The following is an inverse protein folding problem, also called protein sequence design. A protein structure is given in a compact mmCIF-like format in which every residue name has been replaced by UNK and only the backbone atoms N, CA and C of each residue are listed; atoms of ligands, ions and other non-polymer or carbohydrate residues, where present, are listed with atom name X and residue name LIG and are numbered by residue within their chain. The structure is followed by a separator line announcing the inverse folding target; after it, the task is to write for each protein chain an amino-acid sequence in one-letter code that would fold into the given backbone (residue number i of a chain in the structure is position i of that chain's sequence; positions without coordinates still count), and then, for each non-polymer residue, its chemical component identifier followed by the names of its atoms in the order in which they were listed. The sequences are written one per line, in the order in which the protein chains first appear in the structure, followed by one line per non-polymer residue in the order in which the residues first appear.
data_IF_354816176933
#
_entry.id   IF_354816176933
#
_cell.length_a   1.000
_cell.length_b   1.000
_cell.length_c   1.000
_cell.angle_alpha   90.00
_cell.angle_beta   90.00
_cell.angle_gamma   90.00
#
_symmetry.space_group_name_H-M   'P 1'
#
loop_
_entity.id
_entity.type
_entity.pdbx_description
1 polymer ?
#
# COMPACT_ATOMS: atom_id res chain seq x y z
N UNK A 1 2.58 19.62 19.23
CA UNK A 1 3.25 18.75 18.51
C UNK A 1 2.01 17.90 17.89
N UNK A 2 1.82 18.13 16.74
CA UNK A 2 0.88 17.65 15.44
C UNK A 2 1.01 16.14 15.91
N UNK A 3 0.17 15.64 16.99
CA UNK A 3 0.07 13.68 16.85
C UNK A 3 -0.36 13.68 15.30
N UNK A 4 0.19 12.84 14.63
CA UNK A 4 -0.22 12.45 13.47
C UNK A 4 -1.26 11.19 13.70
N UNK A 5 -2.40 11.69 12.81
CA UNK A 5 -3.81 10.62 12.92
C UNK A 5 -3.93 9.43 11.98
N UNK A 6 -2.91 9.44 11.41
CA UNK A 6 -2.88 7.88 10.50
C UNK A 6 -2.57 7.03 11.56
N UNK A 7 -2.33 6.72 12.44
CA UNK A 7 -2.08 5.65 12.91
C UNK A 7 -3.34 5.07 14.01
N UNK A 8 -4.34 5.59 14.18
CA UNK A 8 -5.34 5.77 14.97
C UNK A 8 -6.46 5.50 13.79
N UNK A 9 -6.48 5.94 12.71
CA UNK A 9 -7.14 5.64 11.29
C UNK A 9 -6.73 4.16 10.61
N UNK A 10 -5.28 3.91 11.05
CA UNK A 10 -4.42 2.45 10.30
C UNK A 10 -5.46 0.98 11.25
N UNK A 11 -5.27 1.58 12.63
CA UNK A 11 -5.78 0.87 13.79
C UNK A 11 -7.31 0.19 13.59
N UNK A 12 -7.96 1.32 13.81
CA UNK A 12 -9.73 1.18 13.29
C UNK A 12 -9.89 0.38 11.95
N UNK A 13 -9.05 0.43 10.82
CA UNK A 13 -9.51 -0.10 9.64
C UNK A 13 -8.80 -1.39 9.56
N UNK A 14 -7.86 -1.79 10.81
CA UNK A 14 -7.58 -3.37 10.83
C UNK A 14 -8.49 -3.87 11.40
N UNK A 15 -9.50 -3.53 12.46
CA UNK A 15 -10.52 -3.65 13.53
C UNK A 15 -11.58 -4.29 12.25
N UNK A 16 -11.82 -3.26 11.55
CA UNK A 16 -13.05 -3.59 10.48
C UNK A 16 -12.75 -4.48 9.76
N UNK A 17 -11.95 -4.79 8.97
CA UNK A 17 -11.22 -6.28 8.51
C UNK A 17 -11.40 -7.16 9.28
N UNK A 18 -10.66 -7.25 10.48
CA UNK A 18 -10.59 -8.40 11.74
C UNK A 18 -11.78 -8.87 11.18
N UNK A 19 -13.13 -7.85 11.66
CA UNK A 19 -14.27 -8.13 12.06
C UNK A 19 -15.24 -9.00 10.41
N UNK A 20 -14.32 -8.25 10.10
CA UNK A 20 -15.22 -8.60 8.16
C UNK A 20 -14.83 -9.73 8.33
N UNK A 21 -13.32 -10.09 7.99
CA UNK A 21 -13.29 -11.92 7.67
C UNK A 21 -13.24 -12.85 8.92
N UNK A 22 -13.41 -12.54 10.10
CA UNK A 22 -13.54 -13.20 11.23
C UNK A 22 -14.95 -13.81 10.57
N UNK A 23 -16.18 -13.07 10.07
CA UNK A 23 -17.75 -13.11 9.23
C UNK A 23 -17.44 -13.92 8.38
N UNK A 24 -16.55 -14.01 7.56
CA UNK A 24 -16.49 -14.68 6.16
C UNK A 24 -16.93 -13.79 5.26
N UNK A 25 -17.16 -12.54 5.34
CA UNK A 25 -17.97 -11.60 4.44
C UNK A 25 -16.99 -11.38 3.49
N UNK A 26 -18.12 -11.20 2.09
CA UNK A 26 -17.14 -11.62 0.96
C UNK A 26 -16.93 -9.74 0.61
N UNK A 27 -15.61 -9.72 0.47
CA UNK A 27 -14.75 -8.61 -0.07
C UNK A 27 -14.21 -8.38 -1.06
N UNK A 28 -14.24 -7.36 -1.46
CA UNK A 28 -13.18 -6.63 -2.61
C UNK A 28 -12.41 -5.42 -2.58
N UNK A 29 -11.81 -5.62 -3.36
CA UNK A 29 -10.67 -4.40 -2.68
C UNK A 29 -11.98 -3.03 -2.77
N UNK A 30 -12.76 -2.75 -3.36
CA UNK A 30 -13.75 -1.56 -3.00
C UNK A 30 -14.32 -1.82 -1.80
N UNK A 31 -14.30 -3.09 -0.95
CA UNK A 31 -15.04 -2.67 -0.04
C UNK A 31 -14.07 -2.79 1.27
N UNK A 32 -13.04 -2.85 0.95
CA UNK A 32 -11.58 -2.44 1.68
C UNK A 32 -11.17 -0.63 1.38
N UNK A 33 -11.51 0.19 0.17
CA UNK A 33 -11.26 1.41 -0.22
C UNK A 33 -12.38 2.19 1.17
N UNK A 34 -13.88 1.28 1.57
CA UNK A 34 -14.39 2.22 1.70
C UNK A 34 -14.50 2.04 3.39
N UNK A 35 -13.86 0.70 3.55
CA UNK A 35 -13.47 0.19 5.42
C UNK A 35 -12.47 1.61 5.54
N UNK A 36 -11.36 1.60 4.83
CA UNK A 36 -10.18 2.80 5.52
C UNK A 36 -10.95 4.15 5.08
N UNK A 37 -11.61 4.35 3.52
CA UNK A 37 -12.07 5.80 4.14
C UNK A 37 -13.43 6.20 5.02
N UNK A 38 -13.90 5.14 6.13
CA UNK A 38 -14.67 5.46 7.26
C UNK A 38 -13.38 5.37 7.96
N UNK A 39 -12.44 4.65 8.03
CA UNK A 39 -11.68 5.17 9.07
C UNK A 39 -10.99 6.34 9.02
N UNK A 40 -10.73 6.69 7.75
CA UNK A 40 -10.04 7.94 7.82
C UNK A 40 -11.29 9.53 8.33
N UNK A 41 -12.64 9.19 8.22
CA UNK A 41 -13.17 10.12 8.67
C UNK A 41 -13.58 10.03 9.97
N UNK A 42 -13.37 9.14 10.88
CA UNK A 42 -13.76 8.24 12.20
C UNK A 42 -12.48 8.52 12.89
N UNK A 43 -11.49 9.02 12.77
CA UNK A 43 -10.27 8.50 13.54
C UNK A 43 -9.23 9.38 12.32
N UNK A 44 -9.03 9.88 11.92
CA UNK A 44 -8.02 10.90 11.38
C UNK A 44 -8.97 12.28 10.74
N UNK A 45 -9.82 12.87 11.44
CA UNK A 45 -10.40 13.84 11.45
C UNK A 45 -10.67 14.60 9.97
N UNK A 46 -10.46 14.16 8.78
CA UNK A 46 -10.22 14.14 7.79
C UNK A 46 -12.19 13.70 7.40
N UNK A 47 -12.56 15.06 6.61
CA UNK A 47 -14.11 14.78 6.18
C UNK A 47 -14.43 14.70 4.65
N UNK A 48 -15.60 14.32 4.45
CA UNK A 48 -15.56 13.37 3.52
C UNK A 48 -15.65 14.39 1.67
N UNK A 49 -15.80 15.87 2.14
CA UNK A 49 -15.58 16.97 1.06
C UNK A 49 -13.84 17.26 0.64
N UNK A 50 -12.81 16.59 1.58
CA UNK A 50 -11.48 16.78 1.68
C UNK A 50 -10.79 15.38 1.23
N UNK A 51 -11.68 13.95 0.66
CA UNK A 51 -11.16 13.05 -0.03
C UNK A 51 -11.66 13.31 -1.27
N UNK A 52 -10.35 12.81 -2.57
CA UNK A 52 -11.22 12.63 -3.89
C UNK A 52 -10.57 10.93 -3.71
N UNK A 53 -11.37 10.50 -4.43
CA UNK A 53 -11.47 8.86 -4.77
C UNK A 53 -10.96 9.36 -6.47
N UNK A 54 -10.22 8.08 -7.07
CA UNK A 54 -9.43 7.91 -8.20
C UNK A 54 -9.26 9.42 -8.82
N UNK A 55 -7.69 10.01 -8.14
CA UNK A 55 -7.81 11.26 -8.21
C UNK A 55 -7.08 11.00 -9.11
N UNK A 56 -6.60 12.03 -10.29
CA UNK A 56 -5.36 11.72 -11.48
C UNK A 56 -4.12 12.05 -11.16
N UNK A 57 -3.14 10.81 -11.22
CA UNK A 57 -1.94 11.30 -10.84
C UNK A 57 -1.32 12.11 -11.77
N UNK A 58 -0.59 13.21 -10.99
CA UNK A 58 -0.03 14.82 -12.17
C UNK A 58 0.88 14.31 -12.69
N UNK A 59 2.20 13.28 -12.50
CA UNK A 59 2.86 12.79 -13.35
C UNK A 59 2.71 11.85 -14.41
N UNK A 60 2.11 10.82 -14.36
CA UNK A 60 1.15 9.86 -14.91
C UNK A 60 -0.26 9.96 -15.72
N UNK A 61 -0.24 10.56 -17.06
CA UNK A 61 -1.15 11.07 -17.73
C UNK A 61 -2.27 9.86 -17.94
N UNK A 62 -3.26 9.97 -17.47
CA UNK A 62 -4.36 8.64 -17.56
C UNK A 62 -4.21 7.99 -16.40
N UNK A 63 -3.70 7.82 -15.47
CA UNK A 63 -3.84 6.93 -14.56
C UNK A 63 -3.96 7.56 -13.31
N UNK A 64 -4.65 7.03 -12.24
CA UNK A 64 -5.49 7.32 -10.60
C UNK A 64 -4.38 6.79 -9.66
N UNK A 65 -4.60 7.51 -8.52
CA UNK A 65 -4.57 6.88 -7.25
C UNK A 65 -6.17 6.52 -6.55
N UNK A 66 -5.47 5.66 -6.04
CA UNK A 66 -7.11 5.05 -5.04
C UNK A 66 -7.72 6.55 -4.36
N UNK A 67 -6.95 6.84 -3.76
CA UNK A 67 -7.06 7.97 -2.72
C UNK A 67 -6.49 9.19 -2.60
N UNK A 68 -6.94 10.02 -2.44
CA UNK A 68 -6.01 11.26 -2.29
C UNK A 68 -6.72 12.27 -0.88
N UNK A 69 -6.64 12.49 0.05
CA UNK A 69 -6.78 13.55 1.22
C UNK A 69 -6.15 14.64 0.77
N UNK A 70 -6.59 15.86 0.77
CA UNK A 70 -5.90 17.17 0.64
C UNK A 70 -5.15 17.49 2.46
N UNK A 71 -4.26 18.32 2.00
CA UNK A 71 -3.86 18.85 3.50
C UNK A 71 -4.83 19.62 3.76
N UNK A 72 -4.93 19.99 5.59
CA UNK A 72 -6.20 20.27 6.02
C UNK A 72 -5.56 20.90 7.05
N UNK A 73 -5.99 22.30 8.14
CA UNK A 73 -5.82 22.62 9.37
C UNK A 73 -4.41 22.46 10.06
N UNK A 74 -3.57 22.43 9.07
CA UNK A 74 -2.00 22.14 9.28
C UNK A 74 -1.96 21.08 9.65
N UNK A 75 -2.12 19.34 9.19
CA UNK A 75 -2.35 17.97 9.07
C UNK A 75 -1.70 18.12 7.71
N UNK A 76 -0.98 17.30 7.43
CA UNK A 76 -0.32 16.50 6.51
C UNK A 76 -1.31 15.66 5.67
N UNK A 77 -1.37 16.12 3.95
CA UNK A 77 -2.51 15.14 3.30
C UNK A 77 -1.99 14.32 2.78
N UNK A 78 -2.85 13.17 2.82
CA UNK A 78 -1.95 11.88 2.03
C UNK A 78 -2.86 11.10 0.50
N UNK A 79 -2.46 10.50 0.53
CA UNK A 79 -2.50 9.59 -0.94
C UNK A 79 -1.92 8.31 -0.99
N UNK A 80 -2.96 7.13 -1.43
CA UNK A 80 -2.89 5.91 -0.84
C UNK A 80 -3.16 4.76 -2.07
N UNK A 81 -2.19 3.93 -2.55
CA UNK A 81 -2.62 2.89 -3.51
C UNK A 81 -3.56 1.92 -2.68
N UNK A 82 -4.39 1.03 -2.42
CA UNK A 82 -4.87 -0.21 -1.78
C UNK A 82 -4.89 -1.22 -2.63
N UNK A 83 -4.20 -2.30 -2.27
CA UNK A 83 -3.98 -3.77 -3.08
C UNK A 83 -4.71 -4.72 -2.62
N UNK A 84 -5.36 -5.32 -2.95
CA UNK A 84 -5.93 -6.51 -1.87
C UNK A 84 -6.16 -7.71 -3.02
N UNK A 85 -4.88 -8.62 -2.78
CA UNK A 85 -5.09 -10.17 -3.38
C UNK A 85 -5.15 -11.26 -2.97
N UNK A 86 -6.68 -11.70 -3.19
CA UNK A 86 -7.29 -12.96 -2.66
C UNK A 86 -6.71 -14.12 -3.80
N UNK A 87 -7.24 -15.27 -3.31
CA UNK A 87 -7.07 -16.30 -4.17
C UNK A 87 -8.27 -16.60 -4.77
N UNK A 88 -7.44 -16.56 -6.43
CA UNK A 88 -8.17 -17.11 -7.49
C UNK A 88 -7.79 -18.48 -7.77
N UNK A 89 -8.47 -19.26 -7.63
CA UNK A 89 -8.75 -20.59 -7.42
C UNK A 89 -7.91 -21.85 -8.66
N UNK A 90 -6.79 -20.66 -9.06
CA UNK A 90 -6.10 -21.32 -10.34
C UNK A 90 -5.01 -20.16 -10.81
N UNK A 91 -4.47 -19.29 -9.74
CA UNK A 91 -2.90 -18.84 -10.04
C UNK A 91 -1.94 -20.02 -10.00
N UNK A 92 -1.27 -19.72 -10.83
CA UNK A 92 -0.05 -20.39 -11.41
C UNK A 92 1.36 -19.33 -10.66
N UNK A 93 2.37 -19.49 -10.73
CA UNK A 93 3.45 -18.89 -9.85
C UNK A 93 3.62 -17.63 -11.13
N UNK A 94 3.52 -17.53 -12.39
CA UNK A 94 3.88 -16.16 -12.95
C UNK A 94 2.69 -15.27 -12.68
N UNK A 95 1.40 -15.48 -12.64
CA UNK A 95 0.22 -14.61 -11.90
C UNK A 95 0.92 -13.79 -10.53
N UNK A 96 1.35 -14.89 -9.75
CA UNK A 96 1.77 -14.19 -8.23
C UNK A 96 2.82 -13.23 -8.73
N UNK A 97 3.86 -13.42 -9.17
CA UNK A 97 4.92 -12.41 -9.65
C UNK A 97 4.31 -11.53 -10.37
N UNK A 98 3.23 -11.67 -11.20
CA UNK A 98 2.65 -10.82 -11.77
C UNK A 98 2.28 -9.97 -10.52
N UNK A 99 1.71 -10.10 -10.00
CA UNK A 99 0.63 -9.38 -9.01
C UNK A 99 1.95 -8.93 -8.25
N UNK A 100 2.57 -9.61 -7.69
CA UNK A 100 4.30 -8.79 -6.88
C UNK A 100 4.91 -7.52 -7.38
N UNK A 101 4.95 -7.96 -8.89
CA UNK A 101 5.37 -6.60 -9.89
C UNK A 101 4.59 -5.72 -9.80
N UNK A 102 3.12 -5.70 -9.95
CA UNK A 102 2.57 -4.52 -9.79
C UNK A 102 2.06 -4.15 -8.64
N UNK A 103 2.52 -4.46 -7.56
CA UNK A 103 2.54 -3.60 -6.12
C UNK A 103 4.20 -2.54 -6.32
N UNK A 104 5.07 -3.33 -6.60
CA UNK A 104 5.85 -2.35 -6.70
C UNK A 104 5.92 -1.54 -8.03
N UNK A 105 5.09 -1.38 -8.90
CA UNK A 105 4.71 -0.57 -9.80
C UNK A 105 3.88 0.67 -9.47
N UNK A 106 2.68 0.07 -8.26
CA UNK A 106 2.64 1.29 -7.57
C UNK A 106 3.08 1.73 -6.47
N UNK A 107 3.91 1.75 -5.98
CA UNK A 107 4.97 1.94 -5.12
C UNK A 107 5.31 2.90 -6.26
N UNK A 108 6.06 2.20 -7.27
CA UNK A 108 7.14 3.45 -7.67
C UNK A 108 6.37 4.63 -8.68
N UNK A 109 4.59 5.00 -8.58
CA UNK A 109 3.75 5.59 -8.95
C UNK A 109 3.71 6.65 -7.84
N UNK A 110 3.23 6.02 -6.68
CA UNK A 110 3.29 6.78 -5.20
C UNK A 110 4.55 7.56 -5.08
N UNK A 111 5.67 7.20 -5.07
CA UNK A 111 6.90 8.29 -4.93
C UNK A 111 6.99 9.46 -6.04
N UNK A 112 6.26 9.25 -7.10
CA UNK A 112 6.38 10.51 -8.24
C UNK A 112 5.22 10.87 -7.77
N UNK A 113 4.43 10.89 -7.06
CA UNK A 113 2.72 11.40 -6.56
C UNK A 113 3.53 12.86 -5.52
N UNK A 114 3.63 14.05 -6.77
CA UNK A 114 4.39 15.20 -5.96
C UNK A 114 2.91 16.23 -6.61
N UNK A 115 2.14 16.75 -5.79
CA UNK A 115 1.23 17.96 -5.81
C UNK A 115 2.22 18.95 -5.34
N UNK A 116 2.32 20.11 -6.70
CA UNK A 116 3.36 21.27 -6.56
C UNK A 116 3.82 22.13 -5.04
N UNK A 117 2.39 21.81 -4.55
CA UNK A 117 2.10 22.37 -2.88
C UNK A 117 2.16 22.12 -1.59
N UNK A 118 2.41 20.96 -1.50
CA UNK A 118 1.28 20.39 -0.63
C UNK A 118 2.73 19.34 0.07
N UNK A 119 2.30 19.55 1.45
CA UNK A 119 2.71 18.49 2.30
C UNK A 119 1.83 17.15 2.13
N UNK A 120 2.37 16.06 1.51
CA UNK A 120 1.70 14.53 1.39
C UNK A 120 2.49 13.73 1.58
N UNK A 121 1.86 12.59 2.46
CA UNK A 121 2.27 11.39 2.98
C UNK A 121 1.84 10.41 2.02
N UNK A 122 2.25 9.58 1.35
CA UNK A 122 2.11 8.28 0.50
C UNK A 122 2.40 7.10 0.94
N UNK A 123 0.98 6.31 1.38
CA UNK A 123 0.75 4.95 1.00
C UNK A 123 0.43 3.95 0.36
N UNK A 124 1.20 3.05 0.77
CA UNK A 124 0.62 1.45 -0.03
C UNK A 124 -0.09 0.80 1.54
N UNK A 125 -1.48 0.35 0.72
CA UNK A 125 -2.02 -0.72 2.00
C UNK A 125 -2.16 -1.71 1.00
N UNK A 126 -1.49 -2.66 1.49
CA UNK A 126 -1.52 -3.97 0.82
C UNK A 126 -2.41 -5.17 1.80
N UNK A 127 -3.48 -5.92 1.40
CA UNK A 127 -3.49 -6.77 1.80
C UNK A 127 -3.82 -8.35 1.23
N UNK A 128 -3.21 -9.17 1.63
CA UNK A 128 -3.09 -10.69 1.09
C UNK A 128 -3.60 -11.71 1.89
N UNK A 129 -4.03 -12.53 0.97
CA UNK A 129 -4.42 -14.15 1.66
C UNK A 129 -3.01 -15.15 1.91
N UNK A 130 -3.29 -15.81 2.32
CA UNK A 130 -2.34 -17.15 2.80
C UNK A 130 -1.33 -17.03 1.45
N UNK A 131 -2.21 -17.86 0.19
CA UNK A 131 -1.03 -17.87 -0.82
C UNK A 131 -0.37 -16.99 -1.25
N UNK A 132 -0.44 -15.54 -1.13
CA UNK A 132 0.04 -14.79 -1.83
C UNK A 132 1.30 -14.20 -0.21
N UNK A 133 0.80 -14.47 0.83
CA UNK A 133 1.68 -14.49 1.80
C UNK A 133 2.81 -15.27 1.17
N UNK A 134 2.38 -16.62 1.37
CA UNK A 134 3.72 -17.81 0.91
C UNK A 134 4.77 -17.79 0.05
N UNK A 135 3.84 -17.04 -1.29
CA UNK A 135 5.02 -16.11 -2.38
C UNK A 135 5.55 -15.63 -1.67
N UNK A 136 5.42 -14.49 -0.96
CA UNK A 136 6.18 -13.61 -0.54
C UNK A 136 7.09 -14.18 0.48
N UNK A 137 6.85 -14.66 1.63
CA UNK A 137 7.59 -15.76 2.23
C UNK A 137 8.86 -16.76 1.54
N UNK A 138 8.66 -17.29 0.42
CA UNK A 138 9.46 -18.31 -0.17
C UNK A 138 10.67 -17.33 -0.31
N UNK A 139 12.04 -17.90 0.04
CA UNK A 139 13.03 -17.36 -0.11
C UNK A 139 13.31 -17.43 -1.66
N UNK A 140 13.27 -18.52 -2.53
CA UNK A 140 13.41 -18.20 -4.14
C UNK A 140 12.89 -17.33 -4.42
N UNK A 141 11.87 -16.45 -3.93
CA UNK A 141 11.74 -15.29 -4.65
C UNK A 141 11.93 -13.94 -3.94
N UNK A 142 13.19 -13.99 -3.00
CA UNK A 142 13.60 -12.63 -2.76
C UNK A 142 12.69 -11.70 -2.22
N UNK A 143 12.01 -11.49 -1.98
CA UNK A 143 11.05 -10.94 -1.13
C UNK A 143 10.20 -11.03 0.29
N UNK A 144 11.04 -12.13 0.67
CA UNK A 144 10.57 -12.13 2.58
C UNK A 144 10.83 -10.83 3.18
N UNK A 145 11.84 -10.25 3.16
CA UNK A 145 11.75 -8.67 3.73
C UNK A 145 10.61 -7.91 3.50
N UNK A 146 9.73 -8.13 2.44
CA UNK A 146 8.69 -7.39 2.34
C UNK A 146 7.49 -7.32 3.17
N UNK A 147 7.01 -8.82 3.53
CA UNK A 147 5.54 -8.66 4.51
C UNK A 147 6.39 -8.70 5.77
N UNK A 148 7.59 -9.56 6.32
CA UNK A 148 7.94 -9.48 7.17
C UNK A 148 9.08 -8.75 8.33
N UNK A 149 9.02 -7.41 7.54
CA UNK A 149 9.53 -6.25 7.73
C UNK A 149 9.44 -5.95 9.22
N UNK A 150 10.08 -5.12 10.47
CA UNK A 150 9.81 -4.61 11.45
C UNK A 150 9.14 -3.29 11.13
N UNK A 151 7.68 -3.14 12.06
CA UNK A 151 7.60 -2.05 11.62
C UNK A 151 8.45 -0.92 12.30
N UNK A 152 8.35 0.46 11.57
CA UNK A 152 9.04 1.59 11.09
C UNK A 152 10.57 1.28 10.87
N UNK A 153 10.94 -0.24 10.17
CA UNK A 153 12.36 -0.31 9.47
C UNK A 153 12.05 0.41 8.05
N UNK A 154 12.53 1.13 7.99
CA UNK A 154 13.31 1.89 6.58
C UNK A 154 13.59 0.74 5.55
N UNK A 155 13.29 0.45 4.62
CA UNK A 155 14.10 -0.44 3.57
C UNK A 155 14.36 0.24 2.23
N UNK A 156 15.33 0.84 1.45
CA UNK A 156 15.71 1.21 0.27
C UNK A 156 15.31 0.42 -0.87
N UNK A 157 14.63 0.49 -1.92
CA UNK A 157 14.17 -0.49 -2.79
C UNK A 157 15.49 -0.07 -4.19
N UNK A 158 16.51 -0.20 -2.89
CA UNK A 158 18.15 -0.30 -4.26
C UNK A 158 18.19 -1.57 -5.05
N UNK A 159 18.38 -1.11 -6.30
CA UNK A 159 18.59 -2.40 -7.36
C UNK A 159 19.39 -3.45 -7.14
N UNK A 160 20.04 -3.77 -5.84
CA UNK A 160 20.61 -4.65 -5.84
C UNK A 160 19.58 -6.01 -4.68
N UNK A 161 18.76 -5.27 -4.04
CA UNK A 161 17.94 -5.93 -3.75
C UNK A 161 16.76 -6.66 -4.43
N UNK A 162 16.62 -5.47 -5.95
CA UNK A 162 15.25 -6.15 -6.59
C UNK A 162 16.25 -6.80 -8.19
N UNK A 163 17.56 -6.94 -7.93
CA UNK A 163 18.24 -7.57 -8.80
C UNK A 163 18.21 -9.13 -9.46
N UNK A 164 18.04 -9.61 -8.12
CA UNK A 164 17.69 -11.69 -7.84
C UNK A 164 16.42 -11.74 -8.70
N UNK A 165 15.19 -11.23 -8.71
CA UNK A 165 14.12 -10.92 -9.24
C UNK A 165 13.74 -11.03 -10.62
N UNK A 166 12.19 -12.18 -11.18
CA UNK A 166 12.56 -12.40 -12.31
C UNK A 166 11.83 -10.98 -12.97
N UNK A 167 12.28 -11.66 -14.63
CA UNK A 167 11.73 -10.69 -15.47
C UNK A 167 10.18 -10.32 -15.81
N UNK A 168 9.16 -11.49 -15.35
CA UNK A 168 8.10 -11.17 -15.13
C UNK A 168 7.67 -10.23 -14.32
N UNK A 169 8.87 -10.08 -12.85
CA UNK A 169 8.50 -9.36 -11.69
C UNK A 169 9.12 -7.76 -12.29
N UNK A 170 10.02 -7.95 -13.12
CA UNK A 170 10.64 -6.47 -13.29
C UNK A 170 9.69 -6.14 -14.71
N UNK A 171 9.00 -6.91 -15.05
CA UNK A 171 8.17 -6.22 -16.72
C UNK A 171 6.77 -5.53 -16.13
N UNK A 172 6.84 -6.24 -15.28
CA UNK A 172 5.26 -5.66 -14.06
C UNK A 172 5.63 -4.40 -13.60
N UNK A 173 6.64 -4.40 -12.36
CA UNK A 173 7.32 -3.49 -11.67
C UNK A 173 7.57 -1.90 -12.29
N UNK A 174 8.42 -2.10 -13.55
CA UNK A 174 9.03 -1.09 -14.29
C UNK A 174 9.91 -0.58 -13.43
N UNK A 175 10.01 0.94 -13.99
CA UNK A 175 11.07 1.58 -13.12
C UNK A 175 10.84 2.17 -11.80
N UNK A 176 11.16 1.88 -10.87
CA UNK A 176 11.47 2.37 -9.42
C UNK A 176 12.40 3.29 -9.24
N UNK A 177 13.02 4.40 -8.67
CA UNK A 177 13.81 5.07 -8.12
C UNK A 177 14.74 4.18 -7.58
N UNK A 178 16.14 4.13 -7.59
CA UNK A 178 17.13 3.33 -6.16
C UNK A 178 17.25 4.27 -4.97
N UNK A 179 16.62 5.44 -4.94
CA UNK A 179 16.40 6.17 -3.61
C UNK A 179 15.25 6.19 -3.12
N UNK A 180 13.70 5.54 -3.55
CA UNK A 180 12.73 5.19 -3.12
C UNK A 180 13.17 4.10 -1.90
N UNK A 181 12.48 4.27 -0.84
CA UNK A 181 12.11 3.91 -0.07
C UNK A 181 10.91 3.42 0.71
N UNK A 182 10.62 2.36 1.11
CA UNK A 182 9.22 2.26 2.29
C UNK A 182 9.70 1.67 3.28
N UNK A 183 8.63 1.99 4.22
CA UNK A 183 8.95 2.21 5.77
C UNK A 183 7.39 0.99 6.46
N UNK A 184 7.30 -0.48 7.11
CA UNK A 184 6.06 -0.36 7.47
C UNK A 184 5.74 0.36 8.99
N UNK A 185 4.78 1.27 8.46
CA UNK A 185 4.04 1.84 9.40
C UNK A 185 2.72 1.11 10.37
N UNK A 186 2.32 0.10 9.70
CA UNK A 186 1.26 -0.58 10.41
C UNK A 186 1.40 -1.62 10.12
N UNK A 187 0.66 -3.03 10.87
CA UNK A 187 0.83 -4.35 10.53
C UNK A 187 0.15 -4.91 11.28
N UNK A 188 -1.07 -5.72 10.42
CA UNK A 188 -1.99 -6.52 11.10
C UNK A 188 -1.91 -8.07 10.83
N UNK A 189 -1.99 -9.06 11.87
CA UNK A 189 -2.96 -10.65 11.49
C UNK A 189 -4.05 -10.58 11.18
N UNK A 190 -4.60 -11.01 10.32
CA UNK A 190 -5.98 -11.13 10.32
C UNK A 190 -6.70 -12.35 10.05
N UNK A 191 -7.77 -12.97 10.31
CA UNK A 191 -8.44 -14.14 9.48
C UNK A 191 -8.18 -14.33 8.42
N UNK A 192 -7.39 -15.38 8.00
CA UNK A 192 -6.78 -16.13 6.79
C UNK A 192 -5.90 -14.77 6.12
N UNK A 193 -5.86 -13.83 6.61
CA UNK A 193 -5.17 -12.71 5.52
C UNK A 193 -3.97 -11.74 6.66
N UNK A 194 -3.24 -11.06 5.93
CA UNK A 194 -1.91 -10.18 6.29
C UNK A 194 -2.56 -8.72 5.57
N UNK A 195 -2.69 -7.45 6.73
CA UNK A 195 -2.52 -5.98 6.27
C UNK A 195 -1.48 -5.64 6.60
N UNK A 196 -0.58 -5.04 5.52
CA UNK A 196 0.50 -3.69 6.04
C UNK A 196 0.39 -2.89 4.99
N UNK A 197 0.60 -1.72 6.17
CA UNK A 197 0.75 -0.60 5.49
C UNK A 197 2.48 -0.16 5.32
N UNK A 198 2.92 0.64 4.21
CA UNK A 198 4.05 1.29 4.39
C UNK A 198 3.68 2.23 3.38
N UNK A 199 4.68 3.80 4.45
CA UNK A 199 5.00 4.75 3.82
C UNK A 199 5.75 4.82 3.36
N UNK A 200 5.99 5.47 2.16
CA UNK A 200 6.71 5.73 0.91
C UNK A 200 7.69 6.59 0.96
N UNK A 201 8.87 6.69 0.61
CA UNK A 201 10.07 7.85 0.94
C UNK A 201 10.29 8.11 -0.60
N UNK A 202 9.99 9.17 -1.44
CA UNK A 202 10.70 9.32 -2.96
C UNK A 202 12.23 9.07 -3.36
N UNK A 203 12.80 9.22 -1.76
CA UNK A 203 14.06 9.68 -1.91
C UNK A 203 14.78 11.04 -2.53
N UNK A 204 15.83 11.77 -1.81
CA UNK A 204 15.88 13.09 -2.00
C UNK A 204 16.26 13.33 -3.66
N UNK A 205 15.30 13.78 -4.26
CA UNK A 205 15.85 14.63 -5.66
C UNK A 205 16.89 15.54 -5.18
#
# INVERSE_FOLDING_TARGET
MSDNPYPAAFAAFASLLEERFAQGIYTTEDCIRYLFFSSLLTHAGITPNEIVLEYPHPSFAGKEVDIYALPAGGQEGLVAELKYDRNISASNNNARTRQAGMIFSDIGRLARFDPLDEKIRRFLIYITDGEMQGYFRNPHNGLEWFLDAEIGREMLLDPGRLNGLSATFWGNAGKIDPQTSITLVYGAELPGHVLRIYEISPGNG
#
